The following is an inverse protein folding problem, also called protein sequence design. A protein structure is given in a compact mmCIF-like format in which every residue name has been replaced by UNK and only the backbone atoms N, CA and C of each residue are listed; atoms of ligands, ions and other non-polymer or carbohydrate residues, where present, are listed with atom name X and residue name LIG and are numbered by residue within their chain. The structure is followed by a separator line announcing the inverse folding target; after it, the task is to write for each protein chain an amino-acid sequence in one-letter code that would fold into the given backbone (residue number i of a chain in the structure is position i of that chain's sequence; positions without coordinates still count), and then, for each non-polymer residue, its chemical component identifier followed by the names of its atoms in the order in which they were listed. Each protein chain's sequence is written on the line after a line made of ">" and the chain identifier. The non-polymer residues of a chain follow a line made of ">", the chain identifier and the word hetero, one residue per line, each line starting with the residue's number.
data_IF_392735743086
#
_entry.id   IF_392735743086
#
_cell.length_a   1.000
_cell.length_b   1.000
_cell.length_c   1.000
_cell.angle_alpha   90.00
_cell.angle_beta   90.00
_cell.angle_gamma   90.00
#
_symmetry.space_group_name_H-M   'P 1'
#
loop_
_entity.id
_entity.type
_entity.pdbx_description
1 polymer ?
#
# COMPACT_ATOMS: atom_id res chain seq x y z
N UNK A 1 -1.98 -8.98 -25.44
CA UNK A 1 -2.44 -8.40 -25.16
C UNK A 1 -2.45 -8.34 -24.20
N UNK A 2 -2.51 -8.30 -23.73
CA UNK A 2 -1.57 -8.17 -23.55
C UNK A 2 -1.58 -7.13 -22.48
N UNK A 3 -1.51 -5.89 -22.74
CA UNK A 3 -2.58 -4.86 -21.78
C UNK A 3 -3.51 -5.45 -20.73
N UNK A 4 -4.15 -5.38 -21.20
CA UNK A 4 -5.13 -6.03 -20.53
C UNK A 4 -5.40 -7.34 -19.54
N UNK A 5 -3.66 -7.89 -20.10
CA UNK A 5 -3.44 -8.77 -18.37
C UNK A 5 -2.25 -8.23 -17.66
N UNK A 6 -2.25 -7.51 -18.13
CA UNK A 6 -0.83 -7.02 -17.36
C UNK A 6 -1.13 -6.19 -16.25
N UNK A 7 -1.37 -6.26 -14.95
CA UNK A 7 -1.47 -5.63 -13.49
C UNK A 7 -0.46 -4.75 -13.14
N UNK A 8 -1.14 -4.10 -12.89
CA UNK A 8 -0.35 -2.89 -12.36
C UNK A 8 0.30 -3.40 -11.01
N UNK A 9 1.44 -2.29 -10.53
CA UNK A 9 2.00 -2.69 -8.89
C UNK A 9 1.34 -1.33 -8.30
N UNK A 10 0.89 -2.39 -6.93
CA UNK A 10 0.41 -1.19 -6.25
C UNK A 10 1.38 -0.73 -4.63
N UNK A 11 1.72 0.45 -4.33
CA UNK A 11 2.34 0.52 -3.33
C UNK A 11 1.20 1.34 -2.27
N UNK A 12 0.78 0.49 -1.21
CA UNK A 12 0.16 1.34 -0.09
C UNK A 12 0.79 2.17 1.22
N UNK A 13 0.96 2.81 0.68
CA UNK A 13 1.56 3.56 1.74
C UNK A 13 0.42 4.38 3.04
N UNK A 14 0.69 3.55 4.38
CA UNK A 14 0.07 3.50 5.17
C UNK A 14 -0.73 1.86 5.67
N UNK A 15 0.45 1.87 6.88
CA UNK A 15 -0.36 0.15 7.27
C UNK A 15 -1.08 0.32 8.37
N UNK A 16 -2.45 1.29 8.95
CA UNK A 16 -3.22 0.80 9.51
C UNK A 16 -4.54 0.73 9.08
N UNK A 17 -5.64 0.32 9.90
CA UNK A 17 -6.57 -0.60 9.27
C UNK A 17 -6.58 0.16 7.80
N UNK A 18 -7.07 0.99 7.40
CA UNK A 18 -7.59 1.43 6.33
C UNK A 18 -6.26 1.45 5.01
N UNK A 19 -5.06 1.70 5.59
CA UNK A 19 -4.15 0.89 4.43
C UNK A 19 -3.93 -0.59 4.17
N UNK A 20 -4.24 -1.20 5.78
CA UNK A 20 -4.29 -2.58 5.21
C UNK A 20 -5.52 -3.34 4.59
N UNK A 21 -6.69 -2.44 5.19
CA UNK A 21 -7.77 -3.11 3.94
C UNK A 21 -7.67 -2.89 2.02
N UNK A 22 -7.44 -1.01 2.20
CA UNK A 22 -6.69 -1.17 0.59
C UNK A 22 -5.97 -2.24 0.20
N UNK A 23 -4.92 -2.50 0.48
CA UNK A 23 -3.58 -3.95 0.40
C UNK A 23 -4.22 -4.90 0.20
N UNK A 24 -5.27 -5.37 0.93
CA UNK A 24 -5.50 -6.64 0.94
C UNK A 24 -7.11 -6.43 -0.19
N UNK A 25 -7.38 -5.95 0.00
CA UNK A 25 -8.69 -5.88 -1.26
C UNK A 25 -7.71 -5.94 -2.82
N UNK A 26 -7.09 -5.28 -3.06
CA UNK A 26 -5.91 -5.37 -4.15
C UNK A 26 -5.41 -6.37 -4.16
N UNK A 27 -4.67 -6.77 -3.40
CA UNK A 27 -4.01 -8.57 -3.27
C UNK A 27 -5.24 -9.30 -3.74
N UNK A 28 -6.77 -9.47 -2.91
CA UNK A 28 -7.46 -10.45 -3.63
C UNK A 28 -8.13 -10.40 -5.04
N UNK A 29 -7.85 -9.03 -5.38
CA UNK A 29 -8.14 -8.92 -7.03
C UNK A 29 -6.74 -9.28 -7.74
N UNK A 30 -5.98 -10.06 -6.80
CA UNK A 30 -4.79 -10.44 -7.98
C UNK A 30 -3.80 -9.33 -8.13
N UNK A 31 -3.78 -7.92 -7.74
CA UNK A 31 -2.49 -7.17 -8.05
C UNK A 31 -1.20 -7.16 -7.42
N UNK A 32 -0.34 -7.20 -7.79
CA UNK A 32 0.87 -6.92 -7.10
C UNK A 32 0.60 -5.34 -6.04
N UNK A 33 1.29 -6.12 -4.87
CA UNK A 33 1.24 -4.66 -3.59
C UNK A 33 2.08 -5.26 -2.88
N UNK A 34 2.44 -4.04 -2.21
CA UNK A 34 3.59 -4.23 -1.71
C UNK A 34 3.02 -2.81 -0.18
N UNK A 35 2.73 -2.53 0.94
CA UNK A 35 2.68 -1.89 1.43
C UNK A 35 3.67 -1.57 2.65
N UNK A 36 3.29 0.05 3.13
CA UNK A 36 4.61 0.67 3.91
C UNK A 36 4.09 1.02 4.79
N UNK A 37 4.56 1.04 6.19
CA UNK A 37 4.43 1.60 7.43
C UNK A 37 5.60 2.18 8.46
N UNK A 38 5.88 2.84 9.17
CA UNK A 38 6.44 3.01 10.19
C UNK A 38 6.99 2.24 10.81
N UNK A 39 5.76 1.57 11.18
CA UNK A 39 5.57 0.30 12.35
C UNK A 39 6.54 -0.98 11.74
N UNK A 40 7.88 -1.60 12.20
CA UNK A 40 8.31 -2.63 12.10
C UNK A 40 7.37 -3.82 12.54
N UNK A 41 6.84 -3.97 13.38
CA UNK A 41 6.14 -4.91 14.09
C UNK A 41 4.78 -5.47 12.72
N UNK A 42 4.52 -4.45 12.74
CA UNK A 42 3.11 -4.49 11.94
C UNK A 42 3.74 -4.84 10.37
N UNK A 43 4.79 -4.48 10.09
CA UNK A 43 5.09 -5.06 8.72
C UNK A 43 5.60 -6.16 8.77
N UNK A 44 6.67 -6.80 10.05
CA UNK A 44 6.70 -7.73 9.96
C UNK A 44 5.51 -9.07 10.28
N UNK A 45 4.79 -8.77 10.68
CA UNK A 45 3.57 -9.45 10.96
C UNK A 45 2.95 -9.86 9.63
N UNK A 46 2.97 -8.67 8.48
CA UNK A 46 2.37 -9.05 7.19
C UNK A 46 3.22 -10.02 6.28
N UNK A 47 4.50 -9.64 6.44
CA UNK A 47 5.76 -10.58 5.91
C UNK A 47 5.08 -11.87 6.35
N UNK A 48 5.12 -12.18 7.80
CA UNK A 48 4.90 -13.91 7.99
C UNK A 48 3.73 -14.40 8.16
N UNK A 49 2.42 -13.68 7.53
CA UNK A 49 1.42 -14.35 6.82
C UNK A 49 1.26 -14.32 5.81
N UNK A 50 2.35 -13.20 5.03
CA UNK A 50 2.16 -13.32 3.38
C UNK A 50 0.90 -12.56 3.02
N UNK A 51 0.39 -11.86 3.92
CA UNK A 51 -0.60 -11.30 3.15
C UNK A 51 -1.88 -10.60 4.24
N UNK A 52 -2.74 -9.64 4.20
CA UNK A 52 -3.48 -9.51 4.60
C UNK A 52 -4.45 -9.97 5.18
N UNK A 53 -5.67 -10.52 6.14
CA UNK A 53 -6.95 -10.68 6.17
C UNK A 53 -7.55 -10.06 6.45
N UNK A 54 -8.92 -9.53 5.75
CA UNK A 54 -9.74 -9.27 5.80
C UNK A 54 -10.68 -9.17 6.14
N UNK A 55 -11.84 -8.99 7.54
CA UNK A 55 -12.65 -9.74 8.07
C UNK A 55 -13.90 -8.84 8.09
N UNK A 56 -14.88 -9.15 9.30
CA UNK A 56 -16.06 -8.29 8.80
C UNK A 56 -17.24 -8.95 8.17
N UNK A 57 -17.76 -7.91 7.29
CA UNK A 57 -18.94 -8.70 6.35
C UNK A 57 -18.16 -9.58 5.41
N UNK A 58 -17.31 -9.28 5.07
CA UNK A 58 -16.73 -10.21 3.99
C UNK A 58 -15.41 -10.79 4.81
N UNK A 59 -15.34 -12.31 4.29
CA UNK A 59 -13.73 -12.70 4.98
C UNK A 59 -13.03 -12.70 3.71
N UNK A 60 -11.86 -13.04 3.43
CA UNK A 60 -11.06 -12.92 2.81
C UNK A 60 -9.54 -12.70 3.24
N UNK A 61 -8.49 -12.99 2.19
CA UNK A 61 -7.19 -13.18 2.46
C UNK A 61 -6.37 -12.20 1.41
N UNK A 62 -5.61 -11.27 1.05
CA UNK A 62 -5.11 -10.68 0.18
C UNK A 62 -3.39 -10.85 0.43
N UNK A 63 -3.07 -11.61 -0.79
CA UNK A 63 -2.14 -11.60 -0.78
C UNK A 63 -0.90 -10.33 -1.18
N UNK A 64 0.03 -10.39 -0.39
CA UNK A 64 1.00 -8.98 -0.78
C UNK A 64 2.55 -9.24 -0.87
N UNK A 65 2.60 -8.75 -1.43
CA UNK A 65 4.13 -9.23 -1.94
C UNK A 65 5.24 -8.95 -1.07
N UNK A 66 4.77 -7.74 -0.38
CA UNK A 66 5.90 -7.71 0.53
C UNK A 66 5.86 -6.09 1.52
N UNK A 67 6.01 -6.23 3.39
CA UNK A 67 5.49 -5.22 3.97
C UNK A 67 7.32 -4.19 4.03
N UNK A 68 7.02 -3.42 4.41
CA UNK A 68 8.76 -2.77 4.63
C UNK A 68 8.23 -1.37 5.39
N UNK A 69 9.12 -1.30 5.98
CA UNK A 69 9.47 0.37 6.86
C UNK A 69 10.27 1.00 5.89
N UNK A 70 10.64 0.84 4.69
CA UNK A 70 11.52 1.23 3.77
C UNK A 70 10.96 1.61 2.36
N UNK A 71 10.52 3.45 2.84
CA UNK A 71 9.49 4.15 1.43
C UNK A 71 10.05 3.81 0.23
N UNK A 72 11.48 3.88 0.48
CA UNK A 72 12.36 3.59 -1.56
C UNK A 72 11.81 2.44 -1.65
N UNK A 73 12.04 1.34 -0.65
CA UNK A 73 11.60 0.24 -1.27
C UNK A 73 10.15 0.20 -2.12
N UNK A 74 9.33 0.34 -1.16
CA UNK A 74 8.10 0.34 -1.39
C UNK A 74 7.44 0.71 -2.61
N UNK A 75 8.16 2.37 -2.85
CA UNK A 75 7.60 2.84 -4.06
C UNK A 75 8.62 2.27 -5.49
N UNK A 76 9.24 1.76 -5.14
CA UNK A 76 10.54 1.22 -6.22
C UNK A 76 9.64 0.61 -7.61
N UNK A 77 9.50 1.03 -8.35
CA UNK A 77 8.86 0.11 -9.32
C UNK A 77 7.48 0.14 -9.49
N UNK A 78 6.95 0.57 -8.51
CA UNK A 78 5.36 0.44 -8.21
C UNK A 78 4.78 1.72 -9.08
N UNK A 79 3.37 0.97 -9.95
CA UNK A 79 2.91 2.11 -11.11
C UNK A 79 1.90 3.05 -9.87
N UNK A 80 1.12 2.63 -9.40
CA UNK A 80 0.03 3.06 -8.69
C UNK A 80 0.81 3.49 -7.28
N UNK A 81 0.61 4.53 -6.33
CA UNK A 81 1.05 4.97 -5.30
C UNK A 81 -0.08 5.57 -4.31
N UNK A 82 -0.68 4.53 -3.51
CA UNK A 82 -1.98 4.94 -2.88
C UNK A 82 -1.76 5.33 -1.30
N UNK A 83 -1.51 6.64 -0.99
CA UNK A 83 -1.48 7.31 0.06
C UNK A 83 -2.61 7.34 0.64
N UNK A 84 -2.50 6.75 1.89
CA UNK A 84 -3.81 6.32 3.02
C UNK A 84 -3.05 6.28 4.39
N UNK A 85 -3.40 8.24 5.13
CA UNK A 85 -2.93 8.22 5.99
C UNK A 85 -3.66 9.55 6.81
N UNK A 86 -3.20 9.91 7.51
CA UNK A 86 -4.01 10.99 8.26
C UNK A 86 -3.69 12.28 7.91
N UNK A 87 -4.00 13.36 7.37
CA UNK A 87 -3.45 14.50 6.77
C UNK A 87 -2.64 14.98 7.15
N UNK A 88 -2.03 14.70 8.66
CA UNK A 88 -1.01 14.99 9.13
C UNK A 88 0.02 14.81 9.31
N UNK A 89 -0.16 13.51 8.35
CA UNK A 89 0.94 12.83 7.96
C UNK A 89 1.51 12.75 6.50
N UNK A 90 0.50 13.50 6.06
CA UNK A 90 0.95 14.07 4.41
C UNK A 90 2.59 14.51 3.97
N UNK A 91 2.74 15.66 5.04
CA UNK A 91 3.32 16.03 4.22
C UNK A 91 5.03 15.47 4.69
N UNK A 92 4.87 14.51 5.92
CA UNK A 92 6.33 13.84 5.88
C UNK A 92 6.17 12.89 5.26
N UNK A 93 4.99 12.14 4.41
CA UNK A 93 5.25 11.34 3.86
C UNK A 93 5.59 11.37 2.14
N UNK A 94 4.88 12.87 1.69
CA UNK A 94 5.23 13.51 0.39
C UNK A 94 7.08 13.65 1.23
N UNK A 95 7.73 14.05 1.64
CA UNK A 95 8.68 14.40 1.96
C UNK A 95 9.02 12.88 1.48
N UNK A 96 9.52 12.14 2.01
CA UNK A 96 9.46 10.58 2.29
C UNK A 96 10.20 9.98 0.81
N UNK A 97 8.80 10.53 0.08
CA UNK A 97 9.10 9.74 -1.02
C UNK A 97 9.56 10.82 -2.20
N UNK A 98 9.36 11.89 -1.78
CA UNK A 98 9.69 12.45 -3.18
C UNK A 98 11.26 12.65 -3.85
N UNK A 99 12.25 12.24 -3.22
CA UNK A 99 13.41 11.70 -3.66
C UNK A 99 13.33 10.43 -4.76
N UNK A 100 12.60 9.57 -4.29
CA UNK A 100 12.09 8.04 -5.08
C UNK A 100 11.68 7.91 -6.06
N UNK A 101 10.46 9.21 -6.09
CA UNK A 101 9.21 8.77 -7.29
C UNK A 101 9.95 9.26 -8.78
N UNK A 102 9.32 8.47 -9.44
CA UNK A 102 9.30 8.84 -10.84
C UNK A 102 8.95 9.25 -11.47
N UNK A 103 9.09 9.64 -12.70
CA UNK A 103 8.55 9.88 -14.24
C UNK A 103 7.11 9.05 -14.55
N UNK A 104 5.94 8.88 -14.48
CA UNK A 104 5.32 7.77 -14.70
C UNK A 104 4.21 7.30 -13.38
N UNK A 105 4.40 7.56 -12.42
CA UNK A 105 3.78 6.68 -10.84
C UNK A 105 2.67 7.90 -10.97
N UNK A 106 1.39 7.14 -10.74
CA UNK A 106 0.15 7.77 -10.31
C UNK A 106 0.42 7.83 -9.14
N UNK A 107 0.21 9.30 -8.15
CA UNK A 107 0.07 9.32 -6.88
C UNK A 107 -1.25 9.90 -6.23
N UNK A 108 -2.19 8.93 -5.69
CA UNK A 108 -3.19 8.80 -5.37
C UNK A 108 -3.22 9.02 -3.78
N UNK A 109 -3.47 10.35 -3.49
CA UNK A 109 -3.60 10.16 -2.11
C UNK A 109 -5.57 10.22 -1.44
N UNK A 110 -5.59 9.29 -0.21
CA UNK A 110 -6.78 9.15 0.16
C UNK A 110 -6.97 10.02 1.26
N UNK A 111 -8.14 10.54 1.45
CA UNK A 111 -7.97 11.47 2.73
C UNK A 111 -8.98 10.90 3.41
N UNK A 112 -8.73 9.84 3.97
CA UNK A 112 -9.49 8.56 4.43
C UNK A 112 -9.84 9.23 6.14
N UNK A 113 -8.96 10.17 6.62
CA UNK A 113 -9.24 10.16 7.65
C UNK A 113 -10.05 10.99 8.29
N UNK A 114 -10.66 11.85 6.97
CA UNK A 114 -11.69 12.35 7.56
C UNK A 114 -12.39 11.60 8.41
N UNK A 115 -12.81 10.48 8.34
CA UNK A 115 -13.99 10.17 8.61
C UNK A 115 -13.64 10.37 9.70
N UNK A 116 -12.67 10.02 9.95
CA UNK A 116 -13.01 10.20 11.07
C UNK A 116 -13.69 10.10 11.19
#
# INVERSE_FOLDING_TARGET
>A
MTILQSKRTWAVIGGGNGGQSAAGHLGMLGYPVRIYDIFDDSMEAINKQGGVKIGCVMEGFGKIDFATTDIAKAIDGADIIMVIAPAVAHRDIAKAMAPHVCRGQVIFIHPGATLG
#
